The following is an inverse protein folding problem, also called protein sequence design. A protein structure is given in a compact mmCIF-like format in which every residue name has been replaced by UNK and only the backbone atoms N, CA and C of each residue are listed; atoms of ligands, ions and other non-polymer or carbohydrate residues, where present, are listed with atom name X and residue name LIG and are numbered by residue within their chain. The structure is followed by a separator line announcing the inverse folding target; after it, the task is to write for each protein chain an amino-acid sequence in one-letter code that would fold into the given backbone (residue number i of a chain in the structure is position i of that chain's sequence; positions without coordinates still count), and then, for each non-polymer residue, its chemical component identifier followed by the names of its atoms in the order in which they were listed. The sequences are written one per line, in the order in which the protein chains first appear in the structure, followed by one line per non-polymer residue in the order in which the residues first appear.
data_IF_261518061040
#
_entry.id   IF_261518061040
#
_cell.length_a   1.000
_cell.length_b   1.000
_cell.length_c   1.000
_cell.angle_alpha   90.00
_cell.angle_beta   90.00
_cell.angle_gamma   90.00
#
_symmetry.space_group_name_H-M   'P 1'
#
loop_
_entity.id
_entity.type
_entity.pdbx_description
1 polymer ?
#
# COMPACT_ATOMS: atom_id res chain seq x y z
N UNK A 1 28.34 -56.72 -34.28
CA UNK A 1 28.51 -55.13 -35.02
C UNK A 1 26.91 -54.49 -35.13
N UNK A 2 26.52 -54.08 -34.15
CA UNK A 2 25.22 -52.87 -34.20
C UNK A 2 25.63 -51.80 -33.48
N UNK A 3 25.49 -50.52 -34.34
CA UNK A 3 25.91 -49.23 -33.71
C UNK A 3 24.60 -48.60 -33.43
N UNK A 4 24.56 -47.74 -32.32
CA UNK A 4 23.69 -47.11 -31.84
C UNK A 4 24.73 -46.19 -30.98
N UNK A 5 25.33 -45.01 -31.61
CA UNK A 5 25.41 -43.91 -31.35
C UNK A 5 24.27 -42.71 -31.86
N UNK A 6 23.91 -41.61 -30.56
CA UNK A 6 23.12 -40.57 -30.46
C UNK A 6 21.88 -40.82 -30.03
N UNK A 7 21.71 -39.83 -28.72
CA UNK A 7 21.34 -38.75 -28.02
C UNK A 7 21.27 -38.25 -27.32
N UNK A 8 22.54 -37.39 -26.95
CA UNK A 8 23.38 -36.26 -26.36
C UNK A 8 21.91 -35.37 -26.63
N UNK A 9 21.27 -35.06 -25.27
CA UNK A 9 20.70 -34.24 -24.54
C UNK A 9 21.04 -33.24 -24.53
N UNK A 10 21.29 -32.32 -25.16
CA UNK A 10 21.97 -30.88 -25.13
C UNK A 10 20.74 -30.16 -23.82
N UNK A 11 20.87 -30.11 -22.60
CA UNK A 11 19.60 -28.63 -22.22
C UNK A 11 20.88 -27.72 -21.93
N UNK A 12 20.67 -26.48 -22.86
CA UNK A 12 21.08 -25.20 -22.17
C UNK A 12 20.23 -24.73 -21.85
N UNK A 13 20.31 -24.49 -20.85
CA UNK A 13 19.36 -23.89 -20.06
C UNK A 13 20.08 -22.13 -19.71
N UNK A 14 19.90 -21.44 -20.47
CA UNK A 14 19.67 -20.07 -20.58
C UNK A 14 18.96 -19.67 -19.53
N UNK A 15 19.78 -19.41 -18.08
CA UNK A 15 19.17 -18.40 -17.14
C UNK A 15 19.11 -17.00 -17.82
N UNK A 16 18.93 -16.52 -18.42
CA UNK A 16 18.75 -14.92 -18.38
C UNK A 16 18.19 -14.31 -17.22
N UNK A 17 19.02 -14.03 -16.41
CA UNK A 17 18.40 -13.33 -15.00
C UNK A 17 18.64 -11.97 -15.57
N UNK A 18 17.03 -11.54 -15.69
CA UNK A 18 16.68 -9.79 -16.33
C UNK A 18 17.09 -9.49 -14.73
N UNK A 19 17.70 -9.06 -14.20
CA UNK A 19 17.90 -8.04 -13.13
C UNK A 19 16.81 -6.30 -13.40
N UNK A 20 15.56 -7.11 -12.58
CA UNK A 20 14.69 -6.28 -12.96
C UNK A 20 14.94 -4.92 -11.79
N UNK A 21 15.33 -3.79 -12.21
CA UNK A 21 15.71 -2.55 -11.28
C UNK A 21 14.19 -2.09 -11.47
N UNK A 22 13.38 -2.36 -9.56
CA UNK A 22 12.28 -2.21 -9.52
C UNK A 22 12.24 -0.54 -9.60
N UNK A 23 11.91 0.25 -10.72
CA UNK A 23 11.70 1.52 -10.29
C UNK A 23 10.62 1.94 -9.04
N UNK A 24 11.06 2.47 -8.19
CA UNK A 24 10.57 3.34 -6.94
C UNK A 24 9.02 3.98 -7.85
N UNK A 25 8.40 3.18 -7.08
CA UNK A 25 6.82 3.44 -7.45
C UNK A 25 6.31 5.04 -6.88
N UNK A 26 6.98 6.08 -7.72
CA UNK A 26 7.13 7.77 -7.86
C UNK A 26 5.63 7.96 -8.20
N UNK A 27 4.49 7.17 -7.60
CA UNK A 27 3.23 7.47 -8.35
C UNK A 27 2.37 9.01 -7.06
N UNK A 28 3.73 8.79 -5.99
CA UNK A 28 2.69 9.96 -5.45
C UNK A 28 4.00 11.19 -5.26
N UNK A 29 3.55 12.29 -5.58
CA UNK A 29 4.90 13.29 -5.32
C UNK A 29 4.46 14.45 -4.44
N UNK A 30 5.22 15.25 -4.00
CA UNK A 30 5.06 16.54 -4.00
C UNK A 30 6.25 17.45 -4.43
N UNK A 31 5.76 18.95 -5.01
CA UNK A 31 6.36 19.70 -5.26
C UNK A 31 6.27 21.06 -5.01
N UNK A 32 7.08 21.68 -4.36
CA UNK A 32 7.10 22.85 -3.00
C UNK A 32 7.69 23.92 -3.99
N UNK A 33 7.01 24.96 -4.07
CA UNK A 33 7.47 26.40 -4.89
C UNK A 33 6.91 27.34 -4.10
N UNK A 34 7.71 28.23 -3.66
CA UNK A 34 7.91 29.37 -2.07
C UNK A 34 5.99 29.43 -1.80
N UNK A 35 5.57 30.15 -2.81
CA UNK A 35 4.31 29.74 -1.98
C UNK A 35 3.09 29.11 -2.57
N UNK A 36 3.39 28.07 -3.14
CA UNK A 36 2.31 26.73 -4.01
C UNK A 36 3.52 25.46 -3.86
N UNK A 37 2.34 24.51 -3.38
CA UNK A 37 2.64 23.08 -2.98
C UNK A 37 1.81 22.57 -4.12
N UNK A 38 2.25 22.06 -5.21
CA UNK A 38 2.16 20.99 -5.88
C UNK A 38 1.70 19.47 -5.45
N UNK A 39 0.85 19.03 -5.72
CA UNK A 39 0.33 17.32 -5.22
C UNK A 39 0.20 16.63 -6.56
N UNK A 40 1.23 16.02 -7.73
CA UNK A 40 1.06 14.58 -8.47
C UNK A 40 0.83 13.80 -7.98
N UNK A 41 -0.28 13.41 -8.43
CA UNK A 41 -0.31 11.47 -8.32
C UNK A 41 -0.53 10.90 -10.03
N UNK A 42 0.10 9.92 -9.94
CA UNK A 42 -0.21 9.20 -10.78
C UNK A 42 -0.72 7.92 -10.57
N UNK A 43 -1.59 7.12 -11.68
CA UNK A 43 -2.49 6.54 -11.33
C UNK A 43 -3.28 6.17 -10.37
N UNK A 44 -4.38 7.26 -10.30
CA UNK A 44 -5.30 7.76 -9.32
C UNK A 44 -6.23 6.61 -10.05
N UNK A 45 -7.26 5.93 -9.16
CA UNK A 45 -8.53 5.61 -9.37
C UNK A 45 -9.50 6.22 -8.77
N UNK A 46 -10.60 6.20 -9.60
CA UNK A 46 -12.04 6.95 -9.04
C UNK A 46 -12.53 6.49 -7.29
N UNK A 47 -12.57 7.44 -6.23
CA UNK A 47 -13.14 7.26 -5.00
C UNK A 47 -11.49 6.76 -4.31
N UNK A 48 -10.54 6.97 -4.87
CA UNK A 48 -9.16 7.07 -3.93
C UNK A 48 -9.59 8.57 -2.94
N UNK A 49 -8.72 8.83 -2.38
CA UNK A 49 -8.67 9.49 -1.20
C UNK A 49 -7.55 10.57 -0.76
N UNK A 50 -8.01 11.97 -1.07
CA UNK A 50 -6.28 12.87 -0.35
C UNK A 50 -6.84 13.69 0.18
N UNK A 51 -5.70 13.82 1.84
CA UNK A 51 -6.28 14.23 2.91
C UNK A 51 -4.97 15.05 3.60
N UNK A 52 -4.48 16.11 3.98
CA UNK A 52 -4.11 16.78 5.20
C UNK A 52 -4.47 16.84 6.52
N UNK A 53 -3.53 15.83 7.05
CA UNK A 53 -4.10 15.37 8.59
C UNK A 53 -3.09 16.52 9.49
N UNK A 54 -3.18 16.93 10.86
CA UNK A 54 -2.45 17.31 11.79
C UNK A 54 -1.65 16.47 12.74
N UNK A 55 -0.98 16.56 13.10
CA UNK A 55 -0.44 16.07 14.38
C UNK A 55 -1.40 14.81 15.49
N UNK A 56 -2.46 15.70 15.55
CA UNK A 56 -3.11 15.33 16.40
C UNK A 56 -4.57 14.45 15.75
N UNK A 57 -4.45 14.12 14.22
CA UNK A 57 -5.30 13.20 13.19
C UNK A 57 -6.78 13.70 13.02
N UNK A 58 -6.23 15.10 13.35
CA UNK A 58 -7.55 16.29 13.06
C UNK A 58 -7.18 16.44 11.36
N UNK A 59 -8.30 15.92 11.01
CA UNK A 59 -8.12 16.05 9.48
C UNK A 59 -8.92 17.84 9.09
N UNK A 60 -8.02 18.02 8.30
CA UNK A 60 -8.05 19.64 7.90
C UNK A 60 -8.12 20.24 6.41
N UNK A 61 -7.87 19.07 5.67
CA UNK A 61 -8.53 18.57 4.07
C UNK A 61 -8.61 17.16 3.86
N UNK A 62 -10.06 17.19 3.22
CA UNK A 62 -10.31 15.78 2.54
C UNK A 62 -10.97 15.78 1.11
N UNK A 63 -10.59 15.02 -0.17
CA UNK A 63 -11.23 15.68 -1.31
C UNK A 63 -11.03 13.72 -1.73
N UNK A 64 -12.00 13.62 -2.00
CA UNK A 64 -12.56 11.89 -3.09
C UNK A 64 -11.85 12.27 -4.53
N UNK A 65 -11.57 11.94 -5.08
CA UNK A 65 -10.69 11.69 -6.00
C UNK A 65 -11.87 11.58 -7.23
N UNK A 66 -12.18 11.75 -8.47
CA UNK A 66 -13.50 11.36 -8.82
C UNK A 66 -12.66 10.86 -10.52
N UNK A 67 -11.67 10.66 -10.93
CA UNK A 67 -11.07 10.64 -11.68
C UNK A 67 -9.75 9.45 -11.76
N UNK A 68 -9.68 8.59 -13.05
CA UNK A 68 -8.78 7.61 -13.36
C UNK A 68 -7.42 8.68 -13.54
N UNK A 69 -6.32 7.86 -13.33
CA UNK A 69 -5.01 8.33 -13.79
C UNK A 69 -4.39 9.18 -13.16
N UNK A 70 -4.02 10.70 -14.51
CA UNK A 70 -3.05 11.68 -13.39
C UNK A 70 -4.07 12.44 -12.46
N UNK A 71 -3.62 13.01 -11.75
CA UNK A 71 -4.36 13.82 -10.64
C UNK A 71 -2.71 15.09 -10.21
N UNK A 72 -3.57 15.98 -10.26
CA UNK A 72 -2.53 17.32 -9.55
C UNK A 72 -4.00 18.18 -9.35
N UNK A 73 -3.14 18.59 -8.09
CA UNK A 73 -3.84 19.83 -6.86
C UNK A 73 -2.88 20.58 -6.16
N UNK A 74 -3.23 21.77 -6.13
CA UNK A 74 -1.90 23.07 -5.71
C UNK A 74 -2.81 23.35 -4.48
N UNK A 75 -1.93 23.49 -3.45
CA UNK A 75 -2.46 23.80 -2.26
C UNK A 75 -1.17 25.32 -1.96
N UNK A 76 -1.98 25.93 -1.16
CA UNK A 76 -1.38 27.13 -0.74
C UNK A 76 -1.16 26.74 0.99
N UNK A 77 0.09 26.14 1.54
CA UNK A 77 0.18 25.80 2.69
C UNK A 77 0.69 26.73 4.03
N UNK A 78 1.08 27.71 3.27
CA UNK A 78 1.96 28.68 4.02
C UNK A 78 0.69 29.53 5.17
N UNK A 79 -1.00 29.21 4.67
CA UNK A 79 -2.09 29.66 5.51
C UNK A 79 -2.16 28.57 6.58
N UNK A 80 -1.63 27.53 6.70
CA UNK A 80 -1.54 26.66 7.86
C UNK A 80 -0.87 27.44 9.39
N UNK A 81 -1.35 27.12 10.47
CA UNK A 81 -0.96 27.17 11.71
C UNK A 81 0.39 26.68 11.85
N UNK A 82 1.50 27.39 12.52
CA UNK A 82 2.37 26.56 12.85
C UNK A 82 2.42 25.30 13.36
N UNK A 83 3.16 23.90 12.80
CA UNK A 83 2.59 23.07 13.35
C UNK A 83 3.35 21.98 12.08
N UNK A 84 3.28 20.66 12.66
CA UNK A 84 3.36 19.34 12.09
C UNK A 84 1.93 18.37 11.24
N UNK A 85 1.97 18.42 10.22
CA UNK A 85 1.06 17.90 9.15
C UNK A 85 1.71 16.81 8.24
N UNK A 86 1.03 16.18 7.52
CA UNK A 86 0.62 15.01 6.64
C UNK A 86 -0.17 15.03 5.25
N UNK A 87 0.21 14.97 4.26
CA UNK A 87 -0.27 14.43 3.36
C UNK A 87 -0.86 12.81 3.12
N UNK A 88 -1.91 12.50 3.35
CA UNK A 88 -2.54 10.93 3.32
C UNK A 88 -3.03 10.85 1.80
N UNK A 89 -2.71 9.64 0.99
CA UNK A 89 -3.10 9.19 -0.30
C UNK A 89 -3.77 8.13 0.11
N UNK A 90 -5.09 7.80 0.08
CA UNK A 90 -5.63 6.49 1.04
C UNK A 90 -6.13 6.26 -0.59
N UNK A 91 -5.27 4.63 -0.77
CA UNK A 91 -5.63 3.88 -2.08
C UNK A 91 -6.39 2.69 -2.07
N UNK A 92 -6.82 2.07 -3.12
CA UNK A 92 -7.64 0.61 -2.76
C UNK A 92 -7.02 -0.40 -1.75
N UNK A 93 -5.44 -0.60 -1.96
CA UNK A 93 -4.39 -1.53 -1.08
C UNK A 93 -3.37 -1.06 -0.43
N UNK A 94 -3.27 0.08 -0.16
CA UNK A 94 -1.89 1.32 0.40
C UNK A 94 -2.58 2.26 0.56
N UNK A 95 -1.51 2.82 2.03
CA UNK A 95 -1.75 4.19 2.48
C UNK A 95 -0.68 4.60 1.99
N UNK A 96 -0.43 6.30 1.71
CA UNK A 96 0.57 6.91 1.14
C UNK A 96 0.54 8.23 2.06
N UNK A 97 1.69 8.55 2.91
CA UNK A 97 1.88 9.53 3.81
C UNK A 97 2.94 10.20 3.81
N UNK A 98 2.96 11.44 3.48
CA UNK A 98 4.35 12.35 2.87
C UNK A 98 4.10 14.18 4.19
N UNK A 99 4.92 13.65 5.37
CA UNK A 99 4.92 14.28 6.43
C UNK A 99 5.51 15.83 6.39
N UNK A 100 4.82 17.17 6.48
CA UNK A 100 5.41 18.67 6.21
C UNK A 100 5.13 19.17 7.78
N UNK A 101 6.50 20.38 7.99
CA UNK A 101 6.02 21.33 8.88
C UNK A 101 5.99 22.72 8.31
N UNK A 102 5.07 23.46 8.60
CA UNK A 102 4.83 24.70 8.58
C UNK A 102 5.25 25.57 10.06
N UNK A 103 5.61 26.42 9.63
CA UNK A 103 6.93 27.08 10.56
C UNK A 103 7.20 28.59 9.97
N UNK A 104 6.71 29.75 10.71
CA UNK A 104 6.72 31.22 10.21
C UNK A 104 6.01 31.23 8.80
N UNK A 105 5.14 30.86 8.46
CA UNK A 105 4.34 30.56 7.35
C UNK A 105 5.45 29.98 5.87
N UNK A 106 6.64 28.94 6.79
CA UNK A 106 7.63 28.61 5.39
C UNK A 106 7.22 26.88 5.52
N UNK A 107 6.87 25.70 4.67
CA UNK A 107 7.21 24.72 4.13
C UNK A 107 7.69 23.75 3.92
N UNK A 108 8.26 23.10 5.21
CA UNK A 108 9.60 22.42 4.89
C UNK A 108 8.47 21.08 5.15
N UNK A 109 9.11 19.88 3.55
CA UNK A 109 8.49 18.27 3.38
C UNK A 109 9.69 17.57 4.06
N UNK A 110 9.79 16.80 4.79
CA UNK A 110 10.03 15.46 5.32
C UNK A 110 9.45 14.48 4.71
N UNK A 111 10.72 14.27 3.49
CA UNK A 111 10.34 13.00 2.28
C UNK A 111 11.09 12.16 2.79
N UNK A 112 12.64 12.19 3.37
CA UNK A 112 12.95 10.82 3.93
C UNK A 112 12.18 9.97 4.85
N UNK A 113 10.94 10.66 5.66
CA UNK A 113 9.60 10.11 6.35
C UNK A 113 9.03 9.52 5.90
N UNK A 114 8.85 9.46 4.63
CA UNK A 114 7.27 9.04 3.75
C UNK A 114 7.22 7.81 3.97
N UNK A 115 6.15 7.50 4.03
CA UNK A 115 5.78 5.79 4.46
C UNK A 115 4.34 5.63 3.79
N UNK A 116 4.48 4.11 3.01
CA UNK A 116 3.74 3.03 2.28
C UNK A 116 2.94 2.23 2.84
N UNK A 117 1.97 1.92 3.88
CA UNK A 117 1.24 0.90 4.35
C UNK A 117 0.74 0.32 3.65
N UNK A 118 0.67 -1.19 3.28
CA UNK A 118 0.08 -2.00 2.38
C UNK A 118 -1.10 -2.18 3.43
N UNK A 119 -2.72 -2.39 2.97
CA UNK A 119 -3.68 -3.06 3.95
C UNK A 119 -3.69 -4.70 3.29
N UNK A 120 -4.42 -5.00 4.42
CA UNK A 120 -4.54 -6.48 4.29
C UNK A 120 -5.09 -6.98 3.09
N UNK A 121 -5.67 -7.39 2.20
CA UNK A 121 -6.83 -8.15 1.68
C UNK A 121 -7.49 -9.17 1.89
N UNK A 122 -8.07 -9.49 1.19
CA UNK A 122 -8.85 -10.73 1.74
C UNK A 122 -9.68 -11.24 0.40
N UNK A 123 -9.37 -12.43 -0.25
CA UNK A 123 -9.89 -13.05 -1.26
C UNK A 123 -10.63 -14.43 -1.16
N UNK A 124 -12.21 -14.87 -1.21
CA UNK A 124 -12.57 -15.72 -1.12
C UNK A 124 -12.92 -16.45 -2.73
N UNK A 125 -12.34 -17.54 -2.95
CA UNK A 125 -12.45 -18.59 -3.82
C UNK A 125 -13.27 -19.88 -3.80
N UNK A 126 -13.94 -20.27 -4.10
CA UNK A 126 -14.81 -21.58 -3.91
C UNK A 126 -14.50 -21.62 -2.36
N UNK A 127 -14.60 -22.63 -1.76
CA UNK A 127 -14.16 -22.73 -0.28
C UNK A 127 -12.55 -22.36 0.65
N UNK A 128 -11.87 -21.87 -0.44
CA UNK A 128 -10.84 -21.09 -0.19
C UNK A 128 -10.91 -19.41 0.49
N UNK A 129 -10.36 -19.17 1.14
CA UNK A 129 -10.40 -18.16 1.81
C UNK A 129 -8.68 -17.69 1.74
N UNK A 130 -8.40 -16.89 1.10
CA UNK A 130 -6.95 -16.24 0.63
C UNK A 130 -6.95 -14.64 1.44
N UNK A 131 -6.07 -14.64 3.00
CA UNK A 131 -5.50 -13.31 2.96
C UNK A 131 -4.09 -12.87 2.88
N UNK A 132 -3.89 -12.16 2.69
CA UNK A 132 -2.92 -11.41 2.20
C UNK A 132 -2.57 -10.11 2.68
N UNK A 133 -1.03 -9.43 3.10
CA UNK A 133 -0.59 -8.21 2.93
C UNK A 133 1.00 -8.43 2.84
N UNK A 134 1.34 -7.02 2.20
CA UNK A 134 3.05 -7.07 2.03
C UNK A 134 3.69 -5.88 3.14
N UNK A 135 4.00 -6.85 4.49
CA UNK A 135 4.50 -6.21 4.99
C UNK A 135 6.20 -6.02 4.98
N UNK A 136 6.18 -5.00 4.68
CA UNK A 136 7.63 -4.11 4.07
C UNK A 136 8.36 -3.02 5.38
N UNK A 137 7.49 -3.20 6.64
CA UNK A 137 8.22 -2.84 7.73
C UNK A 137 8.01 -3.95 8.92
N UNK A 138 7.83 -5.52 8.53
CA UNK A 138 7.49 -6.45 9.10
C UNK A 138 6.69 -6.38 10.12
N UNK A 139 5.51 -5.07 10.06
CA UNK A 139 4.56 -5.76 10.71
C UNK A 139 3.83 -6.91 10.94
N UNK A 140 3.53 -7.07 12.43
CA UNK A 140 2.25 -8.45 12.41
C UNK A 140 0.90 -8.20 11.82
N UNK A 141 0.58 -9.35 11.12
CA UNK A 141 -0.83 -9.51 10.36
C UNK A 141 -1.02 -10.50 11.70
N UNK A 142 -1.93 -9.84 12.90
CA UNK A 142 -3.11 -10.68 13.45
C UNK A 142 -4.48 -10.92 12.32
N UNK A 143 -5.17 -12.21 12.45
CA UNK A 143 -5.97 -13.11 11.54
C UNK A 143 -7.11 -13.25 12.65
N UNK A 144 -8.17 -13.00 13.18
CA UNK A 144 -9.53 -13.74 13.78
C UNK A 144 -10.60 -14.36 12.95
N UNK A 145 -11.17 -14.96 13.15
CA UNK A 145 -11.95 -16.08 11.81
C UNK A 145 -13.02 -16.50 12.75
N UNK A 146 -13.98 -15.21 12.99
CA UNK A 146 -15.66 -15.60 13.26
C UNK A 146 -16.86 -16.25 12.53
N UNK A 147 -17.57 -17.27 13.27
CA UNK A 147 -18.47 -18.01 12.58
C UNK A 147 -19.66 -17.79 13.02
N UNK A 148 -20.43 -17.63 12.44
CA UNK A 148 -22.36 -17.79 13.36
C UNK A 148 -22.80 -19.17 12.70
N UNK A 149 -22.61 -20.19 13.99
CA UNK A 149 -23.18 -21.25 13.89
C UNK A 149 -24.63 -21.35 13.84
N UNK A 150 -25.37 -20.84 13.96
CA UNK A 150 -26.65 -20.91 14.90
C UNK A 150 -27.33 -19.39 13.94
N UNK A 151 -26.89 -19.13 12.47
CA UNK A 151 -27.42 -18.17 11.61
C UNK A 151 -28.12 -17.13 12.49
N UNK A 152 -27.82 -16.50 13.70
CA UNK A 152 -28.77 -15.15 15.01
C UNK A 152 -28.30 -14.81 14.82
N UNK A 153 -26.64 -14.58 14.09
CA UNK A 153 -25.73 -13.31 14.32
C UNK A 153 -24.76 -13.50 15.97
N UNK A 154 -24.76 -14.46 16.33
CA UNK A 154 -23.88 -14.72 17.17
C UNK A 154 -22.69 -14.91 16.70
N UNK A 155 -21.64 -14.54 16.86
CA UNK A 155 -20.58 -14.83 16.23
C UNK A 155 -19.27 -15.25 17.34
N UNK A 156 -18.93 -16.43 16.79
CA UNK A 156 -18.18 -17.51 17.72
C UNK A 156 -16.46 -17.55 17.36
N UNK A 157 -15.41 -17.43 18.34
CA UNK A 157 -14.06 -17.10 17.46
C UNK A 157 -13.84 -18.29 17.35
N UNK A 158 -13.49 -18.79 15.63
CA UNK A 158 -13.11 -20.26 15.47
C UNK A 158 -11.28 -20.34 15.11
N UNK A 159 -10.89 -19.55 14.46
CA UNK A 159 -9.58 -19.25 14.12
C UNK A 159 -8.79 -18.05 14.78
N UNK A 160 -7.62 -17.98 15.76
CA UNK A 160 -6.87 -17.02 15.70
C UNK A 160 -5.36 -17.10 15.47
N UNK A 161 -4.87 -16.56 14.63
CA UNK A 161 -2.86 -16.58 14.03
C UNK A 161 -2.82 -15.20 13.98
N UNK A 162 -1.61 -14.91 14.36
CA UNK A 162 -0.10 -13.84 13.93
C UNK A 162 0.50 -14.02 12.73
N UNK A 163 0.80 -13.39 11.72
CA UNK A 163 1.17 -13.10 11.28
C UNK A 163 2.78 -12.58 11.37
N UNK A 164 3.83 -13.43 11.46
CA UNK A 164 4.89 -11.90 11.30
C UNK A 164 6.29 -12.14 11.14
N UNK A 165 7.34 -11.66 10.98
CA UNK A 165 8.49 -11.24 10.86
C UNK A 165 8.96 -12.10 9.43
N UNK A 166 7.81 -11.92 8.17
CA UNK A 166 8.23 -11.68 6.76
C UNK A 166 7.67 -10.42 5.97
N UNK A 167 8.20 -10.13 4.85
CA UNK A 167 7.92 -8.83 3.97
C UNK A 167 6.71 -9.97 3.21
N UNK A 168 6.03 -10.73 2.92
CA UNK A 168 4.82 -10.72 2.35
C UNK A 168 4.31 -11.71 3.46
N UNK A 169 2.96 -11.63 4.10
CA UNK A 169 2.19 -12.24 5.06
C UNK A 169 1.25 -12.77 4.22
N UNK A 170 0.84 -13.92 4.10
CA UNK A 170 0.06 -14.61 3.38
C UNK A 170 -0.72 -16.23 4.12
N UNK A 171 -2.14 -16.26 3.92
CA UNK A 171 -2.42 -17.70 4.81
C UNK A 171 -4.07 -18.13 3.74
N UNK A 172 -3.89 -18.73 3.67
CA UNK A 172 -5.00 -19.57 2.63
C UNK A 172 -6.15 -20.51 3.63
N UNK A 173 -7.20 -20.36 4.47
CA UNK A 173 -8.04 -21.14 5.06
C UNK A 173 -9.19 -22.08 3.79
N UNK A 174 -9.18 -23.41 4.49
CA UNK A 174 -10.09 -23.94 3.95
C UNK A 174 -11.31 -24.15 4.90
N UNK A 175 -12.90 -24.01 4.08
CA UNK A 175 -13.45 -23.35 5.11
C UNK A 175 -14.58 -24.90 4.89
N UNK A 176 -14.45 -25.26 3.88
CA UNK A 176 -14.89 -26.98 3.92
C UNK A 176 -14.53 -28.25 4.22
#
# INVERSE_FOLDING_TARGET
MKTLIKKSLLVVAVLATTLTIANEDRTFSVNANAEKTTVSINDVEEGQQLSIIDQNNIVIYKETINKNGNYNKTFDLTALPNGDYFFELEKTLKVHTIPFTVAYNNVTFNKDKETVVYKPSVRLKNDLLFVSQLSTRKAPLKIELFFDKDFNGDYELIHNETLENDITLDKVFKLS
#
